data_IF_818835502737
#
_entry.id   IF_818835502737
#
_cell.length_a   1.000
_cell.length_b   1.000
_cell.length_c   1.000
_cell.angle_alpha   90.00
_cell.angle_beta   90.00
_cell.angle_gamma   90.00
#
_symmetry.space_group_name_H-M   'P 1'
#
loop_
_entity.id
_entity.type
_entity.pdbx_description
1 polymer ?
#
# COMPACT_ATOMS: atom_id res chain seq x y z
N UNK A 1 13.41 24.77 -8.89
CA UNK A 1 12.37 25.57 -10.27
C UNK A 1 13.00 26.90 -9.59
N UNK A 2 12.38 26.79 -8.31
CA UNK A 2 11.78 28.34 -7.29
C UNK A 2 12.97 29.08 -7.26
N UNK A 3 14.20 28.44 -7.42
CA UNK A 3 15.75 29.67 -6.74
C UNK A 3 16.41 29.25 -5.78
N UNK A 4 15.59 27.97 -5.07
CA UNK A 4 16.83 27.21 -3.70
C UNK A 4 17.52 26.43 -4.33
N UNK A 5 19.20 26.40 -4.07
CA UNK A 5 19.63 25.95 -4.88
C UNK A 5 20.70 24.45 -4.21
N UNK A 6 20.05 24.71 -3.00
CA UNK A 6 20.39 23.39 -1.85
C UNK A 6 19.75 23.11 -1.20
N UNK A 7 18.27 22.08 -0.93
CA UNK A 7 17.41 21.84 0.23
C UNK A 7 17.81 20.52 0.61
N UNK A 8 17.08 20.27 1.10
CA UNK A 8 17.03 18.96 2.05
C UNK A 8 15.61 18.67 2.94
N UNK A 9 15.02 17.46 3.16
CA UNK A 9 14.12 17.25 3.44
C UNK A 9 14.16 16.02 4.67
N UNK A 10 13.71 16.24 6.20
CA UNK A 10 13.67 14.76 6.55
C UNK A 10 12.34 14.35 6.94
N UNK A 11 11.70 14.05 6.25
CA UNK A 11 9.98 13.21 6.34
C UNK A 11 9.83 11.88 6.53
N UNK A 12 8.38 11.74 6.39
CA UNK A 12 8.08 10.86 6.09
C UNK A 12 7.22 10.26 5.07
N UNK A 13 7.40 9.23 4.69
CA UNK A 13 7.42 8.48 3.01
C UNK A 13 6.00 7.16 3.64
N UNK A 14 5.15 7.21 2.89
CA UNK A 14 4.03 6.24 3.54
C UNK A 14 4.06 5.17 1.75
N UNK A 15 3.95 3.78 1.59
CA UNK A 15 3.78 3.26 0.73
C UNK A 15 2.47 2.05 1.30
N UNK A 16 1.64 1.45 0.18
CA UNK A 16 0.83 0.89 0.84
C UNK A 16 0.95 -0.74 0.36
N UNK A 17 2.32 -1.00 0.69
CA UNK A 17 3.47 -2.27 0.78
C UNK A 17 2.85 -3.23 1.95
N UNK A 18 3.50 -4.08 1.74
CA UNK A 18 3.59 -5.44 3.17
C UNK A 18 4.61 -4.84 3.89
N UNK A 19 4.93 -5.37 5.31
CA UNK A 19 5.32 -5.46 6.16
C UNK A 19 6.50 -6.21 6.34
N UNK A 20 7.37 -6.26 6.52
CA UNK A 20 9.12 -7.01 6.58
C UNK A 20 9.42 -6.92 7.54
N UNK A 21 10.46 -8.12 8.01
CA UNK A 21 11.81 -7.15 8.96
C UNK A 21 12.69 -5.98 8.46
N UNK A 22 12.01 -5.30 7.35
CA UNK A 22 13.22 -4.05 6.64
C UNK A 22 12.41 -3.12 6.04
N UNK A 23 11.27 -3.70 5.68
CA UNK A 23 9.89 -2.60 5.23
C UNK A 23 8.85 -2.15 6.42
N UNK A 24 8.45 -1.00 6.45
CA UNK A 24 7.36 -0.41 7.19
C UNK A 24 6.69 0.11 6.51
N UNK A 25 4.85 0.19 6.42
CA UNK A 25 4.00 1.61 5.74
C UNK A 25 4.57 2.51 5.33
N UNK A 26 5.22 3.27 6.83
CA UNK A 26 5.52 4.59 6.70
C UNK A 26 6.97 4.68 7.26
N UNK A 27 7.64 5.47 7.02
CA UNK A 27 9.40 4.90 7.22
C UNK A 27 9.87 6.41 6.98
N UNK A 28 10.84 6.59 7.07
CA UNK A 28 11.67 8.65 7.11
C UNK A 28 12.36 8.12 6.08
N UNK A 29 12.65 9.08 5.72
CA UNK A 29 13.97 9.05 4.46
C UNK A 29 14.22 10.66 4.34
N UNK A 30 16.03 10.67 3.95
CA UNK A 30 15.99 11.91 4.18
C UNK A 30 16.38 11.90 2.71
N UNK A 31 15.37 13.47 1.71
CA UNK A 31 15.35 13.94 0.04
C UNK A 31 16.42 14.91 0.27
N UNK A 32 17.61 14.98 -0.64
CA UNK A 32 18.20 15.89 -0.88
C UNK A 32 18.53 16.66 -2.73
N UNK A 33 18.21 17.92 -2.73
CA UNK A 33 18.38 18.08 -3.80
C UNK A 33 19.38 19.37 -4.09
N UNK A 34 20.74 18.98 -4.92
CA UNK A 34 21.58 20.15 -5.24
C UNK A 34 21.54 20.28 -7.03
N UNK A 35 21.45 22.05 -7.38
CA UNK A 35 21.50 22.66 -8.38
C UNK A 35 23.07 22.57 -8.88
N UNK A 36 23.12 22.53 -9.71
CA UNK A 36 24.59 22.56 -10.80
C UNK A 36 25.25 21.15 -9.84
N UNK A 37 25.21 20.09 -9.62
CA UNK A 37 25.56 18.68 -9.24
C UNK A 37 25.23 17.74 -9.77
N UNK A 38 25.71 16.58 -9.93
CA UNK A 38 25.21 15.24 -10.56
C UNK A 38 25.86 14.03 -9.44
N UNK A 39 25.49 13.06 -10.36
CA UNK A 39 25.75 12.05 -10.23
C UNK A 39 26.95 11.93 -8.68
N UNK A 40 28.50 12.21 -9.79
CA UNK A 40 29.28 12.57 -8.25
C UNK A 40 29.09 13.05 -7.25
N UNK A 41 28.47 14.39 -7.27
CA UNK A 41 27.97 15.21 -6.47
C UNK A 41 26.77 14.41 -5.30
N UNK A 42 26.26 13.57 -5.94
CA UNK A 42 25.44 12.43 -4.79
C UNK A 42 26.02 11.77 -4.36
N UNK A 43 26.97 11.40 -4.64
CA UNK A 43 28.31 10.08 -4.25
C UNK A 43 28.91 10.31 -3.28
N UNK A 44 28.96 11.58 -3.31
CA UNK A 44 30.34 12.37 -2.19
C UNK A 44 29.18 13.05 -0.87
N UNK A 45 27.38 13.64 -1.46
CA UNK A 45 27.11 13.76 -0.26
C UNK A 45 26.55 12.64 0.47
N UNK A 46 26.29 11.49 -0.18
CA UNK A 46 26.08 10.36 0.33
C UNK A 46 26.68 9.59 1.42
N UNK A 47 28.20 9.61 0.83
CA UNK A 47 29.44 8.83 1.49
C UNK A 47 29.81 10.01 2.86
N UNK A 48 29.27 11.27 2.59
CA UNK A 48 30.05 12.40 3.54
C UNK A 48 29.12 12.41 4.75
N UNK A 49 27.58 12.09 4.06
CA UNK A 49 26.75 12.10 5.36
C UNK A 49 26.73 10.99 6.38
N UNK A 50 26.88 9.82 5.48
CA UNK A 50 26.83 8.14 6.40
C UNK A 50 28.14 8.31 7.15
N UNK A 51 29.37 8.48 6.88
CA UNK A 51 30.88 8.80 7.70
C UNK A 51 29.80 9.92 8.79
N UNK A 52 29.73 10.98 8.76
CA UNK A 52 29.38 11.97 9.63
C UNK A 52 28.37 11.10 10.52
N UNK A 53 27.14 10.23 10.46
CA UNK A 53 26.20 9.70 11.12
C UNK A 53 26.74 9.05 12.05
N UNK A 54 27.95 8.01 11.69
CA UNK A 54 28.74 6.53 11.57
C UNK A 54 29.37 7.27 12.98
N UNK A 55 30.07 8.43 12.51
CA UNK A 55 31.44 8.87 13.45
C UNK A 55 30.73 9.46 14.40
N UNK A 56 29.66 10.23 14.52
CA UNK A 56 28.51 10.49 15.60
C UNK A 56 28.06 9.65 16.65
N UNK A 57 27.40 8.66 16.17
CA UNK A 57 27.00 7.43 16.70
C UNK A 57 27.83 6.74 17.28
N UNK A 58 28.49 6.64 16.87
CA UNK A 58 29.25 5.20 17.07
C UNK A 58 30.77 5.03 17.36
N UNK A 59 31.54 6.84 16.67
CA UNK A 59 32.25 7.25 17.43
C UNK A 59 33.24 6.52 16.29
N UNK A 60 33.19 5.81 15.76
CA UNK A 60 34.19 5.05 14.59
C UNK A 60 33.45 5.08 13.05
N UNK A 61 34.09 4.63 12.29
CA UNK A 61 34.04 3.74 10.60
C UNK A 61 34.02 2.32 10.46
N UNK A 62 34.63 1.97 10.98
CA UNK A 62 34.86 0.59 11.25
C UNK A 62 33.61 0.30 12.19
N UNK A 63 32.51 -0.26 11.52
CA UNK A 63 31.07 -1.17 12.07
C UNK A 63 31.07 -2.76 12.16
N UNK A 64 30.85 -3.26 13.01
CA UNK A 64 29.95 -4.74 13.03
C UNK A 64 28.81 -4.86 12.87
N UNK A 65 27.84 -5.11 12.02
CA UNK A 65 25.96 -5.60 11.69
C UNK A 65 25.92 -6.65 11.14
N UNK A 66 25.38 -7.37 12.17
CA UNK A 66 24.91 -8.97 12.52
C UNK A 66 25.66 -9.58 12.35
N UNK A 67 27.32 -9.18 12.83
CA UNK A 67 28.36 -10.51 12.97
C UNK A 67 29.57 -10.23 11.90
N UNK A 68 29.07 -8.95 10.76
CA UNK A 68 29.95 -8.54 9.43
C UNK A 68 30.43 -7.31 10.17
N UNK A 69 31.83 -7.38 9.85
CA UNK A 69 32.76 -5.92 9.62
C UNK A 69 32.58 -5.36 8.23
N UNK A 70 32.13 -4.08 8.91
CA UNK A 70 31.51 -3.09 7.49
C UNK A 70 32.84 -1.89 7.67
N UNK A 71 33.93 -1.82 6.12
CA UNK A 71 34.61 0.20 6.87
C UNK A 71 33.74 0.77 5.72
N UNK A 72 32.66 1.73 6.33
CA UNK A 72 32.39 2.80 5.77
C UNK A 72 33.55 3.76 6.06
N UNK A 73 35.27 4.09 6.22
CA UNK A 73 35.90 4.57 6.39
C UNK A 73 36.92 4.60 4.63
N UNK A 74 36.62 3.47 4.43
CA UNK A 74 37.58 3.08 3.14
C UNK A 74 36.58 3.65 1.63
N UNK A 75 37.19 3.17 0.57
CA UNK A 75 37.23 3.42 -0.84
C UNK A 75 35.96 2.97 -1.06
N UNK A 76 34.68 2.80 -1.17
CA UNK A 76 33.62 2.53 -1.64
C UNK A 76 33.55 1.96 -2.99
N UNK A 77 33.21 1.22 -3.25
CA UNK A 77 32.93 0.42 -4.70
C UNK A 77 32.03 1.08 -5.76
N UNK A 78 32.58 1.39 -6.69
CA UNK A 78 31.91 1.67 -7.86
C UNK A 78 31.60 1.51 -9.14
N UNK A 79 31.03 0.45 -9.74
CA UNK A 79 30.61 -0.21 -10.26
C UNK A 79 29.17 -0.14 -11.63
N UNK A 80 28.88 -0.69 -12.58
CA UNK A 80 27.82 -0.50 -13.13
C UNK A 80 26.82 -2.21 -12.85
N UNK A 81 25.62 -1.69 -12.98
CA UNK A 81 24.62 -3.07 -12.85
C UNK A 81 24.88 -4.29 -13.61
N UNK A 82 25.58 -4.00 -15.18
CA UNK A 82 25.76 -5.47 -15.78
C UNK A 82 27.56 -5.90 -15.16
N UNK A 83 28.35 -4.93 -15.23
CA UNK A 83 29.61 -5.32 -14.18
C UNK A 83 29.34 -6.12 -13.24
N UNK A 84 28.59 -6.27 -12.18
CA UNK A 84 28.15 -6.78 -11.19
C UNK A 84 27.42 -7.99 -11.36
N UNK A 85 26.88 -8.22 -12.50
CA UNK A 85 25.87 -9.51 -12.62
C UNK A 85 27.21 -10.35 -13.96
N UNK A 86 27.84 -9.54 -14.88
CA UNK A 86 28.73 -10.45 -15.12
C UNK A 86 29.63 -11.41 -14.06
N UNK A 87 29.88 -11.30 -12.96
CA UNK A 87 30.79 -11.01 -11.84
C UNK A 87 30.07 -12.44 -11.43
N UNK A 88 28.66 -12.55 -11.15
CA UNK A 88 28.08 -13.51 -10.50
C UNK A 88 27.31 -14.55 -11.42
N UNK A 89 27.48 -14.52 -12.90
CA UNK A 89 26.75 -14.96 -13.35
C UNK A 89 28.06 -15.72 -15.16
N UNK A 90 27.68 -17.42 -15.15
CA UNK A 90 28.39 -17.96 -16.54
C UNK A 90 28.16 -17.22 -17.32
N UNK A 91 27.43 -16.52 -17.95
CA UNK A 91 27.21 -16.10 -19.58
C UNK A 91 26.95 -14.71 -19.42
N UNK A 92 27.80 -14.00 -19.75
CA UNK A 92 27.65 -12.57 -19.50
C UNK A 92 27.11 -11.99 -20.20
N UNK A 93 26.43 -11.07 -19.94
CA UNK A 93 25.31 -10.01 -20.34
C UNK A 93 25.87 -9.01 -21.32
N UNK A 94 25.27 -8.55 -22.03
CA UNK A 94 25.17 -6.88 -22.74
C UNK A 94 23.71 -6.18 -23.44
N UNK A 95 23.96 -4.92 -22.94
CA UNK A 95 22.57 -4.18 -23.80
C UNK A 95 22.59 -4.72 -25.28
N UNK A 96 23.80 -4.92 -26.05
CA UNK A 96 23.66 -5.20 -27.34
C UNK A 96 22.84 -6.46 -27.73
N UNK A 97 22.83 -7.79 -26.26
CA UNK A 97 21.93 -8.22 -26.88
C UNK A 97 20.07 -8.57 -26.55
N UNK A 98 19.86 -9.03 -27.39
CA UNK A 98 18.12 -9.28 -28.00
C UNK A 98 17.45 -9.42 -26.30
N UNK A 99 16.32 -9.11 -26.48
CA UNK A 99 15.43 -9.24 -24.95
C UNK A 99 15.54 -10.91 -24.83
N UNK A 100 14.56 -11.24 -25.78
CA UNK A 100 14.70 -12.93 -25.97
C UNK A 100 15.81 -13.62 -25.18
N UNK A 101 17.35 -13.22 -25.91
CA UNK A 101 18.58 -13.41 -25.19
C UNK A 101 18.81 -13.65 -23.69
N UNK A 102 18.83 -12.11 -23.56
CA UNK A 102 18.84 -11.56 -21.63
C UNK A 102 17.58 -12.19 -21.26
N UNK A 103 15.72 -12.58 -21.38
CA UNK A 103 15.56 -13.51 -21.09
C UNK A 103 15.18 -15.24 -20.47
N UNK A 104 16.15 -15.38 -21.44
CA UNK A 104 16.75 -17.06 -21.03
C UNK A 104 17.73 -16.62 -20.34
N UNK A 105 18.63 -15.97 -20.65
CA UNK A 105 19.90 -15.96 -19.41
C UNK A 105 19.40 -15.63 -17.83
N UNK A 106 18.43 -15.08 -17.75
CA UNK A 106 17.51 -14.58 -16.70
C UNK A 106 16.59 -15.30 -15.98
N UNK A 107 16.13 -16.33 -16.76
CA UNK A 107 15.55 -17.69 -16.42
C UNK A 107 16.52 -18.45 -16.04
N UNK A 108 17.57 -18.59 -16.74
CA UNK A 108 18.33 -19.82 -16.57
C UNK A 108 19.46 -19.47 -14.73
N UNK A 109 19.40 -17.73 -14.63
CA UNK A 109 19.75 -17.80 -13.51
C UNK A 109 18.67 -17.35 -12.23
N UNK A 110 17.44 -17.75 -12.38
CA UNK A 110 16.50 -17.77 -11.49
C UNK A 110 15.29 -16.59 -11.16
N UNK A 111 15.29 -15.85 -12.47
CA UNK A 111 14.43 -15.20 -12.43
C UNK A 111 13.43 -16.05 -12.90
N UNK A 112 12.37 -15.91 -12.18
CA UNK A 112 10.44 -16.24 -12.52
C UNK A 112 10.00 -15.72 -13.06
N UNK A 113 8.99 -15.94 -13.76
CA UNK A 113 8.07 -15.18 -14.29
C UNK A 113 8.53 -13.40 -15.06
N UNK A 114 9.24 -13.95 -16.09
CA UNK A 114 9.60 -12.60 -17.55
C UNK A 114 8.03 -12.18 -17.96
N UNK A 115 7.49 -10.92 -17.57
CA UNK A 115 6.42 -11.16 -18.15
C UNK A 115 6.71 -10.34 -19.68
N UNK A 116 5.79 -10.68 -20.72
CA UNK A 116 5.59 -10.14 -22.00
C UNK A 116 6.19 -8.80 -21.92
N UNK A 117 5.44 -8.06 -21.10
CA UNK A 117 5.66 -6.36 -21.29
C UNK A 117 7.23 -5.80 -20.50
N UNK A 118 8.10 -6.25 -20.15
CA UNK A 118 9.37 -6.45 -19.57
C UNK A 118 10.33 -6.29 -20.85
N UNK A 119 10.70 -4.92 -21.04
CA UNK A 119 11.84 -4.63 -21.88
C UNK A 119 13.16 -5.08 -21.52
N UNK A 120 14.43 -5.21 -22.07
CA UNK A 120 15.68 -5.35 -21.66
C UNK A 120 16.18 -4.66 -20.43
N UNK A 121 15.76 -3.64 -19.76
CA UNK A 121 16.03 -2.71 -18.29
C UNK A 121 15.49 -3.43 -17.45
N UNK A 122 14.36 -3.94 -17.29
CA UNK A 122 13.52 -4.72 -16.38
C UNK A 122 14.24 -6.44 -16.13
N UNK A 123 13.86 -6.81 -17.17
CA UNK A 123 15.03 -8.11 -16.63
C UNK A 123 16.60 -7.98 -16.85
N UNK A 124 17.02 -7.37 -16.85
CA UNK A 124 18.52 -6.56 -16.38
C UNK A 124 18.65 -6.09 -14.56
N UNK A 125 17.65 -5.52 -14.85
CA UNK A 125 17.16 -5.14 -13.00
C UNK A 125 16.89 -6.71 -12.06
N UNK A 126 15.81 -7.19 -12.80
CA UNK A 126 15.73 -8.25 -12.00
C UNK A 126 16.51 -9.74 -11.76
N UNK A 127 17.30 -9.58 -12.45
CA UNK A 127 18.53 -10.68 -12.70
C UNK A 127 20.10 -10.17 -12.19
N UNK A 128 19.89 -9.01 -11.53
CA UNK A 128 20.98 -8.07 -11.09
C UNK A 128 20.18 -8.39 -9.22
N UNK A 129 19.02 -8.12 -8.77
CA UNK A 129 18.13 -8.36 -7.71
C UNK A 129 18.54 -9.96 -7.42
N UNK A 130 18.28 -10.82 -8.16
CA UNK A 130 18.04 -12.10 -8.22
C UNK A 130 19.35 -12.73 -7.93
N UNK A 131 20.82 -11.98 -8.20
CA UNK A 131 21.95 -12.56 -8.11
C UNK A 131 23.10 -12.07 -7.28
N UNK A 132 22.70 -10.52 -7.44
CA UNK A 132 23.83 -9.59 -6.79
C UNK A 132 23.78 -9.01 -5.40
N UNK A 133 22.49 -8.65 -5.38
CA UNK A 133 21.79 -7.75 -4.33
C UNK A 133 22.26 -8.31 -2.76
N UNK A 134 22.32 -9.49 -2.51
CA UNK A 134 22.99 -10.33 -1.73
C UNK A 134 24.31 -10.08 -1.23
N UNK A 135 24.96 -10.03 -2.33
CA UNK A 135 26.56 -10.61 -2.10
C UNK A 135 27.57 -9.10 -1.94
N UNK A 136 26.55 -7.86 -1.89
CA UNK A 136 26.78 -6.45 -1.80
C UNK A 136 27.26 -6.48 -0.49
N UNK A 137 28.34 -7.03 0.81
CA UNK A 137 28.38 -6.67 2.03
C UNK A 137 29.36 -4.99 1.99
N UNK A 138 30.36 -4.73 1.42
CA UNK A 138 31.00 -3.32 1.90
C UNK A 138 30.28 -2.66 0.83
N UNK A 139 30.59 -0.92 1.40
CA UNK A 139 29.45 0.15 0.80
C UNK A 139 29.89 0.25 -0.88
N UNK A 140 28.71 -0.35 -1.99
CA UNK A 140 29.29 -0.26 -3.34
C UNK A 140 27.77 0.42 -3.86
N UNK A 141 28.15 1.34 -4.29
CA UNK A 141 27.54 2.59 -5.68
C UNK A 141 27.55 1.46 -6.75
N UNK A 142 26.15 1.15 -6.90
CA UNK A 142 26.16 0.64 -7.97
C UNK A 142 25.13 1.47 -8.98
N UNK A 143 26.21 1.38 -10.40
CA UNK A 143 25.86 2.28 -10.99
C UNK A 143 25.04 2.25 -12.05
N UNK A 144 24.55 3.24 -13.62
CA UNK A 144 24.11 2.91 -15.07
C UNK A 144 23.09 1.76 -15.03
N UNK A 145 21.51 2.39 -13.98
CA UNK A 145 20.13 1.41 -13.83
C UNK A 145 19.94 1.59 -15.51
N UNK A 146 19.18 0.95 -15.82
CA UNK A 146 18.27 1.45 -17.34
C UNK A 146 17.37 2.30 -16.91
N UNK A 147 16.98 2.71 -18.51
CA UNK A 147 16.28 3.94 -18.66
C UNK A 147 14.44 3.57 -18.21
N UNK A 148 14.26 2.05 -18.56
CA UNK A 148 12.99 1.72 -18.25
C UNK A 148 12.36 1.29 -17.17
N UNK A 149 13.72 1.37 -15.99
CA UNK A 149 13.65 1.24 -14.72
C UNK A 149 13.69 2.61 -13.82
N UNK A 150 13.86 3.77 -14.34
CA UNK A 150 14.62 5.31 -13.93
C UNK A 150 13.97 6.20 -14.85
N UNK A 151 12.45 6.52 -14.11
CA UNK A 151 11.60 7.63 -15.17
C UNK A 151 11.94 8.72 -14.74
N UNK A 152 12.51 9.19 -13.63
CA UNK A 152 13.38 10.85 -13.46
C UNK A 152 14.27 10.69 -13.55
N UNK A 153 15.47 10.21 -13.91
CA UNK A 153 16.81 9.73 -14.04
C UNK A 153 17.08 10.53 -15.27
N UNK A 154 18.52 11.60 -15.70
CA UNK A 154 18.73 11.98 -16.82
C UNK A 154 19.26 10.61 -17.55
N UNK A 155 18.67 10.72 -18.81
CA UNK A 155 19.69 9.46 -19.92
C UNK A 155 21.05 9.86 -19.96
N UNK A 156 21.91 8.35 -19.87
CA UNK A 156 23.45 8.95 -20.40
C UNK A 156 23.14 9.09 -21.59
N UNK A 157 24.23 10.21 -22.52
CA UNK A 157 24.69 10.86 -23.94
C UNK A 157 25.00 9.58 -24.88
N UNK A 158 26.06 8.93 -23.98
CA UNK A 158 26.32 7.64 -24.81
C UNK A 158 26.21 6.41 -24.88
N UNK A 159 24.97 6.26 -23.81
CA UNK A 159 24.04 4.79 -24.17
C UNK A 159 22.70 5.19 -23.69
N UNK A 160 22.03 5.70 -24.91
CA UNK A 160 20.14 6.42 -24.05
C UNK A 160 19.47 4.81 -23.25
N UNK A 161 19.73 3.91 -23.75
CA UNK A 161 19.62 2.73 -22.45
C UNK A 161 19.52 2.61 -21.17
N UNK A 162 20.69 3.90 -20.81
CA UNK A 162 21.12 3.54 -19.78
C UNK A 162 21.01 5.01 -19.01
N UNK A 163 20.62 5.41 -17.62
CA UNK A 163 20.74 6.41 -16.78
C UNK A 163 21.83 6.82 -16.32
N UNK A 164 21.70 8.39 -15.25
CA UNK A 164 23.19 8.42 -14.53
C UNK A 164 22.44 8.71 -13.01
N UNK A 165 22.29 7.08 -12.63
CA UNK A 165 21.40 6.95 -11.51
C UNK A 165 22.29 5.90 -10.56
N UNK A 166 22.48 5.97 -9.48
CA UNK A 166 23.32 4.69 -8.75
C UNK A 166 22.06 4.20 -7.35
N UNK A 167 22.10 3.33 -7.00
CA UNK A 167 21.57 3.06 -5.73
C UNK A 167 23.17 2.87 -4.53
N UNK A 168 23.08 2.82 -3.29
CA UNK A 168 24.34 2.66 -2.37
C UNK A 168 23.85 0.98 -1.61
N UNK A 169 24.33 0.14 -1.87
CA UNK A 169 23.84 -0.95 -1.60
C UNK A 169 25.42 -1.22 -0.17
N UNK A 170 24.61 -1.75 0.73
CA UNK A 170 25.41 -2.23 2.16
C UNK A 170 24.82 -3.11 3.12
N UNK A 171 25.57 -4.89 2.61
CA UNK A 171 25.34 -5.93 3.51
C UNK A 171 23.47 -6.43 2.38
N UNK A 172 23.50 -6.51 1.55
CA UNK A 172 22.71 -6.60 0.36
C UNK A 172 21.50 -5.69 0.50
N UNK A 173 21.61 -4.95 1.43
CA UNK A 173 20.39 -3.60 1.20
C UNK A 173 20.52 -2.39 0.35
N UNK A 174 19.50 -1.48 0.13
CA UNK A 174 19.55 -0.35 -0.32
C UNK A 174 19.67 0.61 1.01
N UNK A 175 20.62 1.58 0.95
CA UNK A 175 21.02 2.61 1.69
C UNK A 175 20.47 4.21 0.99
N UNK A 176 20.48 4.53 -0.39
CA UNK A 176 20.37 5.36 -0.74
C UNK A 176 20.18 4.95 -2.53
N UNK A 177 19.04 6.01 -3.05
CA UNK A 177 18.83 6.15 -4.18
C UNK A 177 19.35 7.32 -4.95
N UNK A 178 19.81 8.01 -6.25
CA UNK A 178 20.38 8.77 -6.18
C UNK A 178 20.47 8.99 -7.71
N UNK A 179 20.03 10.42 -8.69
CA UNK A 179 20.53 10.37 -9.95
C UNK A 179 20.97 11.41 -10.33
N UNK A 180 20.91 12.08 -11.26
CA UNK A 180 21.33 13.43 -12.27
C UNK A 180 19.74 13.37 -12.53
N UNK A 181 19.12 14.79 -11.96
CA UNK A 181 17.55 14.35 -11.94
C UNK A 181 17.46 14.84 -13.43
N UNK A 182 16.36 14.56 -14.07
CA UNK A 182 15.93 14.58 -15.58
C UNK A 182 15.01 16.34 -15.50
N UNK A 183 15.66 17.19 -16.01
CA UNK A 183 15.12 18.44 -16.35
C UNK A 183 14.78 18.99 -17.74
N UNK A 184 14.64 17.86 -18.41
CA UNK A 184 13.92 18.03 -19.70
C UNK A 184 12.20 18.02 -19.80
N UNK A 185 11.19 18.96 -19.88
CA UNK A 185 10.15 18.89 -19.39
C UNK A 185 9.20 18.42 -20.75
N UNK A 186 9.56 17.85 -22.08
CA UNK A 186 9.52 17.14 -22.73
C UNK A 186 9.39 15.57 -22.87
N UNK A 187 10.66 15.46 -21.98
CA UNK A 187 11.52 13.92 -22.25
C UNK A 187 10.10 13.63 -20.93
N UNK A 188 10.19 14.25 -19.66
CA UNK A 188 9.84 14.14 -18.51
C UNK A 188 8.09 13.70 -19.07
N UNK A 189 7.59 14.69 -19.74
CA UNK A 189 6.01 14.15 -20.14
C UNK A 189 5.96 12.70 -20.87
N UNK A 190 7.10 12.42 -21.96
CA UNK A 190 6.88 11.26 -22.69
C UNK A 190 6.94 9.96 -21.51
N UNK A 191 7.76 9.86 -20.59
CA UNK A 191 8.29 8.94 -19.94
C UNK A 191 6.80 8.73 -18.59
N UNK A 192 6.20 9.91 -18.40
CA UNK A 192 5.07 9.65 -17.74
C UNK A 192 3.84 9.27 -18.24
N UNK A 193 3.85 9.67 -19.48
CA UNK A 193 2.68 9.10 -20.71
C UNK A 193 3.23 7.39 -20.49
N UNK A 194 4.40 7.01 -20.85
CA UNK A 194 4.58 5.73 -20.69
C UNK A 194 4.64 4.97 -19.73
N UNK A 195 4.35 5.38 -18.46
CA UNK A 195 4.25 4.95 -16.82
C UNK A 195 2.89 5.07 -17.16
N UNK A 196 1.74 5.99 -17.63
CA UNK A 196 0.57 5.51 -17.54
C UNK A 196 0.01 4.60 -17.98
N UNK A 197 0.78 4.04 -19.44
CA UNK A 197 0.49 3.24 -20.19
C UNK A 197 0.93 1.84 -19.45
N UNK A 198 1.87 1.99 -19.08
CA UNK A 198 2.27 0.44 -18.21
C UNK A 198 1.47 0.03 -16.46
N UNK A 199 0.83 1.48 -16.65
CA UNK A 199 -0.35 1.09 -15.13
C UNK A 199 -1.26 0.53 -15.50
N UNK A 200 -1.79 1.07 -17.16
CA UNK A 200 -3.01 0.21 -17.60
C UNK A 200 -2.60 -0.94 -18.40
N UNK A 201 -1.22 -1.49 -18.55
CA UNK A 201 -1.71 -2.80 -18.81
C UNK A 201 -0.79 -3.26 -17.41
N UNK A 202 -1.36 -2.72 -15.64
CA UNK A 202 -1.61 -3.95 -14.73
C UNK A 202 0.05 -3.68 -14.03
N UNK A 203 0.78 -2.66 -14.24
CA UNK A 203 1.72 -2.27 -13.37
C UNK A 203 1.06 -1.30 -12.10
N UNK A 204 0.96 -1.54 -11.06
CA UNK A 204 0.34 -1.41 -9.96
C UNK A 204 1.31 0.10 -9.72
N UNK A 205 2.81 -0.21 -9.56
CA UNK A 205 3.47 1.27 -8.99
C UNK A 205 4.46 1.62 -10.09
N UNK A 206 3.34 1.63 -11.41
CA UNK A 206 3.43 2.75 -12.42
C UNK A 206 3.78 3.82 -11.53
N UNK A 207 4.30 5.29 -12.59
CA UNK A 207 4.02 6.77 -11.75
C UNK A 207 2.75 7.03 -12.40
N UNK A 208 1.49 8.10 -12.29
CA UNK A 208 0.72 8.60 -12.60
C UNK A 208 1.50 10.22 -13.36
N UNK A 209 0.47 10.62 -14.35
CA UNK A 209 0.78 11.77 -14.84
C UNK A 209 0.73 12.88 -14.35
N UNK A 210 1.60 14.16 -13.63
CA UNK A 210 1.59 14.94 -13.02
C UNK A 210 1.64 16.01 -13.98
N UNK A 211 0.48 16.76 -14.53
CA UNK A 211 0.94 18.15 -15.08
C UNK A 211 1.50 19.34 -14.40
N UNK A 212 1.13 19.54 -13.58
CA UNK A 212 1.97 20.34 -12.64
C UNK A 212 3.51 20.46 -12.30
N UNK A 213 3.50 19.56 -12.26
CA UNK A 213 5.23 19.29 -12.21
C UNK A 213 5.94 19.39 -13.40
N UNK A 214 5.13 19.21 -14.47
CA UNK A 214 5.68 19.24 -16.07
C UNK A 214 5.49 20.65 -16.31
N UNK A 215 4.48 21.28 -16.09
CA UNK A 215 4.87 22.68 -16.36
C UNK A 215 5.53 23.75 -15.35
N UNK A 216 6.01 22.90 -13.92
CA UNK A 216 7.20 23.57 -13.23
C UNK A 216 8.33 23.83 -13.98
N UNK A 217 8.71 22.21 -14.45
CA UNK A 217 9.94 22.11 -15.25
C UNK A 217 10.28 23.02 -16.45
N UNK A 218 9.19 23.32 -17.32
CA UNK A 218 8.77 24.22 -18.41
C UNK A 218 9.32 25.99 -17.59
N UNK A 219 9.17 26.23 -16.61
CA UNK A 219 9.28 27.37 -16.42
C UNK A 219 11.67 27.57 -16.36
N UNK A 220 11.73 26.08 -16.21
CA UNK A 220 13.32 26.17 -15.99
C UNK A 220 13.64 25.06 -14.85
N UNK A 221 14.55 23.89 -14.81
CA UNK A 221 15.42 23.36 -13.56
C UNK A 221 16.48 23.84 -14.36
N UNK A 222 17.47 24.01 -13.61
CA UNK A 222 19.20 23.96 -13.49
C UNK A 222 19.37 22.13 -13.56
N UNK A 223 20.18 21.77 -14.17
CA UNK A 223 20.67 20.96 -13.63
C UNK A 223 21.16 20.27 -12.12
N UNK A 224 20.42 19.35 -11.46
CA UNK A 224 20.66 19.19 -10.77
C UNK A 224 20.82 17.68 -10.53
N UNK A 225 21.72 17.43 -9.00
CA UNK A 225 21.41 15.56 -8.47
C UNK A 225 20.74 15.32 -7.34
N UNK A 226 19.86 14.74 -7.30
CA UNK A 226 18.57 14.33 -5.92
C UNK A 226 19.26 13.30 -5.87
N UNK A 227 19.09 13.07 -4.34
CA UNK A 227 19.24 11.48 -3.78
C UNK A 227 18.07 11.84 -2.61
N UNK A 228 17.24 10.44 -2.23
CA UNK A 228 17.20 9.90 -1.31
C UNK A 228 17.93 8.84 -0.33
N UNK A 229 17.72 8.80 0.73
CA UNK A 229 18.64 7.78 1.84
C UNK A 229 17.24 7.51 2.98
N UNK A 230 17.19 6.27 3.36
CA UNK A 230 16.52 5.42 3.98
C UNK A 230 16.94 5.64 5.45
N UNK A 231 16.64 6.66 6.35
CA UNK A 231 17.04 6.84 7.33
C UNK A 231 16.86 5.74 8.65
N UNK A 232 15.54 5.09 8.39
CA UNK A 232 15.42 3.86 9.57
C UNK A 232 16.79 2.42 9.43
N UNK A 233 16.37 2.06 7.35
CA UNK A 233 17.77 1.51 7.67
C UNK A 233 18.96 1.94 7.89
N UNK A 234 20.03 3.05 8.00
CA UNK A 234 20.63 3.89 8.35
C UNK A 234 20.73 3.49 9.74
N UNK A 235 19.55 3.40 10.86
CA UNK A 235 19.79 3.42 12.38
C UNK A 235 19.97 2.19 12.00
N UNK A 236 19.23 1.12 11.46
CA UNK A 236 19.27 -0.12 11.38
C UNK A 236 20.98 -0.48 11.79
N UNK A 237 21.47 -0.32 10.42
CA UNK A 237 23.44 -0.75 10.34
C UNK A 237 24.05 -0.24 11.37
N UNK A 238 23.33 1.28 11.95
CA UNK A 238 24.30 2.28 12.98
C UNK A 238 24.48 1.46 14.44
N UNK A 239 23.10 0.73 14.70
CA UNK A 239 22.87 0.55 15.89
C UNK A 239 22.81 -1.21 16.31
N UNK A 240 22.99 -1.51 15.02
CA UNK A 240 23.33 -3.83 14.69
C UNK A 240 21.90 -3.42 14.92
N UNK A 241 20.77 -3.39 14.71
CA UNK A 241 19.20 -3.92 14.92
C UNK A 241 18.91 -4.75 13.68
N UNK A 242 18.57 -5.98 14.11
CA UNK A 242 18.44 -6.63 12.95
C UNK A 242 16.63 -6.44 11.96
N UNK A 243 15.80 -5.98 12.84
CA UNK A 243 14.60 -5.42 12.37
C UNK A 243 14.21 -4.11 12.19
N UNK A 244 14.13 -3.31 11.29
CA UNK A 244 13.34 -1.96 11.43
C UNK A 244 12.53 -1.58 12.38
N UNK A 245 11.72 -2.65 13.50
CA UNK A 245 10.80 -2.71 14.38
C UNK A 245 11.84 -2.12 15.43
N UNK A 246 13.08 -2.45 15.56
CA UNK A 246 13.50 -2.33 16.42
C UNK A 246 14.16 -0.99 16.61
N UNK A 247 14.56 0.00 15.92
CA UNK A 247 14.39 1.50 15.20
C UNK A 247 13.35 2.16 15.22
N UNK A 248 12.08 1.79 15.19
CA UNK A 248 10.67 2.46 15.49
C UNK A 248 10.21 2.30 16.65
N UNK A 249 9.37 3.71 17.33
CA UNK A 249 9.21 3.54 19.00
C UNK A 249 7.56 2.78 18.25
N UNK A 250 7.23 2.87 17.24
CA UNK A 250 5.78 2.45 17.08
C UNK A 250 5.64 1.74 15.74
N UNK A 251 6.13 0.72 15.62
CA UNK A 251 6.19 0.45 14.00
C UNK A 251 4.76 -0.48 13.59
N UNK A 252 4.17 -0.84 12.47
CA UNK A 252 2.72 -1.19 12.07
C UNK A 252 2.77 -2.40 13.01
N UNK A 253 1.83 -2.71 13.50
CA UNK A 253 1.14 -4.19 14.20
C UNK A 253 0.36 -4.59 13.09
N UNK A 254 0.30 -6.19 13.06
CA UNK A 254 -0.90 -7.08 12.41
C UNK A 254 -1.86 -6.70 13.10
N UNK A 255 -3.43 -6.59 13.34
CA UNK A 255 -4.39 -6.40 13.99
C UNK A 255 -3.81 -7.81 14.75
N UNK A 256 -4.64 -7.87 15.89
CA UNK A 256 -4.93 -9.27 16.63
C UNK A 256 -6.39 -10.28 16.24
N UNK A 257 -6.63 -10.76 15.77
CA UNK A 257 -7.43 -11.59 15.08
C UNK A 257 -8.45 -11.71 17.03
N UNK A 258 -8.98 -11.25 16.97
CA UNK A 258 -10.17 -11.44 18.28
C UNK A 258 -10.48 -12.51 19.12
N UNK A 259 -9.65 -13.93 17.96
CA UNK A 259 -9.19 -14.87 18.99
C UNK A 259 -8.06 -14.85 20.40
N UNK A 260 -7.40 -13.69 20.13
CA UNK A 260 -6.44 -14.00 21.06
C UNK A 260 -6.06 -12.29 21.55
N UNK A 261 -7.27 -11.82 22.07
CA UNK A 261 -7.04 -10.83 22.65
C UNK A 261 -6.53 -11.92 24.67
N UNK A 262 -4.80 -11.98 25.09
CA UNK A 262 -4.91 -12.14 25.66
C UNK A 262 -5.11 -11.67 27.13
N UNK A 263 -5.77 -12.30 27.62
CA UNK A 263 -6.64 -11.60 28.88
C UNK A 263 -5.37 -10.60 29.77
N UNK A 264 -4.98 -9.32 29.60
CA UNK A 264 -4.16 -9.04 30.38
C UNK A 264 -4.60 -9.26 32.04
N UNK A 265 -5.29 -9.50 32.20
CA UNK A 265 -5.88 -9.88 33.80
C UNK A 265 -4.99 -11.05 34.06
N UNK A 266 -4.38 -11.66 33.48
CA UNK A 266 -4.02 -13.04 33.70
C UNK A 266 -2.54 -13.43 34.13
N UNK A 267 -1.78 -11.68 33.90
CA UNK A 267 -0.41 -12.09 34.40
C UNK A 267 0.13 -11.20 35.74
N UNK A 268 -0.99 -10.91 36.15
CA UNK A 268 -1.07 -10.45 37.31
C UNK A 268 -1.65 -11.46 38.58
N UNK A 269 -2.15 -12.36 37.65
CA UNK A 269 -2.60 -13.91 38.70
C UNK A 269 -1.63 -14.76 38.93
N UNK A 270 -0.42 -14.31 38.58
CA UNK A 270 0.25 -15.26 38.45
C UNK A 270 1.71 -14.51 39.33
N UNK A 271 2.05 -13.69 39.41
CA UNK A 271 2.57 -12.79 40.64
C UNK A 271 1.78 -12.61 42.29
N UNK A 272 0.46 -12.90 42.15
CA UNK A 272 -0.39 -12.98 43.47
C UNK A 272 -0.29 -14.17 44.25
N UNK A 273 0.09 -15.33 43.47
CA UNK A 273 0.21 -17.05 44.68
C UNK A 273 1.37 -16.70 45.36
N UNK A 274 2.05 -16.04 45.16
CA UNK A 274 3.73 -16.56 46.19
C UNK A 274 3.82 -15.08 47.17
N UNK A 275 2.95 -14.41 47.72
CA UNK A 275 2.38 -13.78 48.84
C UNK A 275 1.28 -13.85 49.38
N UNK A 276 0.36 -14.80 49.48
CA UNK A 276 -0.55 -14.75 50.41
C UNK A 276 -0.24 -15.76 51.73
N UNK A 277 0.99 -16.75 51.92
CA UNK A 277 1.28 -17.37 53.21
C UNK A 277 2.17 -16.49 54.31
N UNK A 278 1.43 -15.63 54.55
CA UNK A 278 2.27 -14.20 55.51
C UNK A 278 0.59 -13.70 56.43
N UNK A 279 -0.13 -13.57 57.04
CA UNK A 279 -0.47 -12.72 57.90
C UNK A 279 -2.07 -13.31 58.38
N UNK A 280 -2.28 -14.03 59.30
CA UNK A 280 -3.44 -13.41 60.16
C UNK A 280 -3.86 -12.86 61.00
N UNK A 281 -4.74 -11.49 60.88
CA UNK A 281 -5.69 -11.87 62.50
C UNK A 281 -6.78 -10.62 61.90
N UNK A 282 -8.11 -11.38 62.44
CA UNK A 282 -9.22 -10.49 62.95
C UNK A 282 -9.42 -9.01 62.50
N UNK A 283 -10.67 -8.18 62.71
CA UNK A 283 -12.06 -8.86 63.09
C UNK A 283 -12.97 -7.55 62.65
N UNK A 284 -14.17 -7.91 62.31
CA UNK A 284 -15.61 -7.12 62.14
C UNK A 284 -16.07 -6.12 61.60
N UNK A 285 -16.55 -6.57 60.71
CA UNK A 285 -18.26 -5.57 60.63
C UNK A 285 -19.17 -4.78 59.79
N UNK A 286 -19.86 -5.15 59.08
CA UNK A 286 -20.99 -4.38 58.55
C UNK A 286 -20.91 -3.37 57.79
N UNK A 287 -21.65 -3.81 56.88
CA UNK A 287 -23.13 -3.36 55.60
C UNK A 287 -23.40 -2.11 54.88
N UNK A 288 -23.71 -3.35 53.90
CA UNK A 288 -24.55 -2.44 52.44
C UNK A 288 -24.23 -1.11 51.72
N UNK A 289 -24.27 -1.12 50.60
CA UNK A 289 -25.27 -1.62 49.43
C UNK A 289 -24.74 -1.84 47.91
N UNK A 290 -25.54 -2.29 47.02
CA UNK A 290 -25.41 -3.04 45.89
C UNK A 290 -25.45 -1.57 44.85
N UNK A 291 -24.83 -2.63 43.32
CA UNK A 291 -25.23 -1.77 42.28
C UNK A 291 -25.84 -2.92 41.56
N UNK A 292 -26.92 -2.77 40.98
CA UNK A 292 -27.63 -2.98 40.14
C UNK A 292 -26.69 -4.03 38.76
N UNK A 293 -26.80 -5.04 38.17
CA UNK A 293 -26.58 -5.86 37.12
C UNK A 293 -27.16 -5.26 35.86
N UNK A 294 -26.10 -4.65 34.74
CA UNK A 294 -26.80 -5.04 33.52
C UNK A 294 -26.08 -6.28 32.43
N UNK A 295 -26.64 -7.27 32.71
CA UNK A 295 -26.41 -8.19 31.78
C UNK A 295 -26.04 -7.71 30.44
N UNK A 296 -25.10 -7.89 29.63
CA UNK A 296 -24.46 -8.01 28.01
C UNK A 296 -25.38 -9.25 27.99
N UNK A 297 -25.49 -9.37 26.68
CA UNK A 297 -26.13 -10.21 26.15
C UNK A 297 -25.59 -10.42 24.81
N UNK A 298 -24.91 -10.75 24.01
CA UNK A 298 -24.66 -10.91 22.29
C UNK A 298 -26.04 -11.79 22.32
N UNK A 299 -26.40 -11.17 21.06
CA UNK A 299 -27.41 -11.94 19.92
C UNK A 299 -26.11 -13.14 19.03
N UNK A 300 -25.79 -14.03 19.99
CA UNK A 300 -25.87 -15.21 18.94
C UNK A 300 -26.97 -15.84 18.40
N UNK A 301 -26.38 -16.00 16.87
CA UNK A 301 -27.32 -16.55 16.14
C UNK A 301 -25.68 -17.38 15.13
N UNK A 302 -26.30 -18.96 15.58
CA UNK A 302 -25.35 -19.71 15.04
C UNK A 302 -24.58 -19.61 13.94
N UNK A 303 -23.53 -20.30 13.72
CA UNK A 303 -22.22 -20.80 12.77
C UNK A 303 -23.22 -22.11 12.17
N UNK A 304 -23.50 -21.81 11.08
CA UNK A 304 -24.03 -22.21 9.76
C UNK A 304 -22.36 -22.16 9.50
N UNK A 305 -21.63 -23.53 9.45
CA UNK A 305 -20.78 -23.36 8.04
C UNK A 305 -21.28 -23.07 6.57
N UNK A 306 -21.17 -22.15 6.01
CA UNK A 306 -21.98 -22.00 5.00
C UNK A 306 -21.22 -22.95 4.04
N UNK A 307 -22.19 -23.82 3.06
CA UNK A 307 -21.39 -24.73 2.38
C UNK A 307 -21.61 -24.22 1.07
N UNK A 308 -20.30 -23.54 0.07
CA UNK A 308 -20.45 -22.70 -1.13
C UNK A 308 -20.19 -23.94 -2.34
N UNK A 309 -20.21 -25.19 -2.59
CA UNK A 309 -20.13 -26.25 -3.40
C UNK A 309 -20.95 -26.09 -4.64
N UNK A 310 -22.20 -25.61 -4.34
CA UNK A 310 -23.21 -25.56 -5.46
C UNK A 310 -23.60 -24.13 -6.05
N UNK A 311 -22.53 -23.50 -5.32
CA UNK A 311 -22.82 -21.65 -5.74
C UNK A 311 -22.19 -21.35 -7.69
N UNK A 312 -23.11 -20.80 -8.09
CA UNK A 312 -22.57 -20.06 -9.65
C UNK A 312 -22.58 -18.87 -9.29
N UNK A 313 -21.38 -18.25 -9.50
CA UNK A 313 -20.97 -17.09 -9.67
C UNK A 313 -21.54 -16.68 -11.33
N UNK A 314 -21.89 -15.10 -11.80
CA UNK A 314 -21.59 -14.62 -12.33
C UNK A 314 -20.38 -14.43 -13.25
N UNK A 315 -20.25 -14.57 -14.70
CA UNK A 315 -18.83 -14.31 -15.32
C UNK A 315 -18.48 -12.73 -14.74
N UNK A 316 -17.59 -12.78 -14.12
CA UNK A 316 -16.46 -11.71 -14.42
C UNK A 316 -16.36 -10.58 -15.06
N UNK A 317 -16.36 -9.56 -15.00
CA UNK A 317 -16.22 -8.64 -16.01
C UNK A 317 -17.30 -8.72 -17.27
N UNK A 318 -18.14 -9.57 -17.51
CA UNK A 318 -19.33 -9.51 -18.83
C UNK A 318 -19.50 -8.36 -18.98
N UNK A 319 -19.95 -6.97 -17.78
CA UNK A 319 -20.14 -5.53 -18.06
C UNK A 319 -19.44 -4.81 -17.71
N UNK A 320 -18.50 -4.25 -18.59
CA UNK A 320 -17.88 -3.31 -17.60
C UNK A 320 -18.38 -1.72 -17.99
N UNK A 321 -18.05 -1.13 -16.45
CA UNK A 321 -18.06 0.46 -16.09
C UNK A 321 -17.05 0.85 -16.11
N UNK A 322 -16.91 2.03 -16.56
CA UNK A 322 -15.37 2.89 -16.11
C UNK A 322 -15.55 3.67 -15.00
N UNK A 323 -14.40 3.98 -14.81
CA UNK A 323 -14.31 4.75 -13.06
C UNK A 323 -14.96 5.93 -13.01
N UNK A 324 -14.85 6.87 -14.15
CA UNK A 324 -15.47 8.26 -13.88
C UNK A 324 -17.32 7.39 -13.79
N UNK A 325 -17.65 7.04 -14.52
CA UNK A 325 -18.94 6.27 -14.27
C UNK A 325 -19.19 6.20 -12.78
N UNK A 326 -18.41 4.87 -12.54
CA UNK A 326 -18.74 4.45 -11.08
C UNK A 326 -18.38 5.34 -9.99
N UNK A 327 -17.39 6.26 -10.12
CA UNK A 327 -17.10 7.06 -8.78
C UNK A 327 -18.36 8.39 -9.15
N UNK A 328 -18.70 8.95 -9.83
CA UNK A 328 -19.82 9.40 -9.76
C UNK A 328 -21.37 9.48 -9.07
N UNK A 329 -21.09 7.86 -8.65
CA UNK A 329 -22.18 7.27 -8.49
C UNK A 329 -22.02 7.77 -6.45
N UNK A 330 -23.41 8.08 -6.01
CA UNK A 330 -23.39 8.66 -4.88
C UNK A 330 -24.30 7.48 -3.71
N UNK A 331 -22.84 6.45 -3.11
CA UNK A 331 -23.07 5.26 -2.36
C UNK A 331 -23.98 6.01 -0.82
N UNK A 332 -25.02 6.11 -0.61
CA UNK A 332 -25.76 6.21 1.36
C UNK A 332 -25.97 5.04 1.76
N UNK A 333 -25.61 4.88 3.27
CA UNK A 333 -26.30 4.20 4.13
C UNK A 333 -27.90 4.95 4.21
N UNK A 334 -28.91 3.91 3.93
CA UNK A 334 -30.16 4.83 4.42
C UNK A 334 -31.37 4.09 5.20
N UNK A 335 -32.17 4.63 6.13
CA UNK A 335 -32.53 3.95 6.92
C UNK A 335 -34.31 3.99 5.98
N UNK A 336 -34.75 2.62 6.71
CA UNK A 336 -35.90 2.20 6.52
C UNK A 336 -36.94 3.07 7.14
N UNK A 337 -37.68 3.75 6.86
CA UNK A 337 -38.41 4.27 8.23
C UNK A 337 -39.82 3.58 7.58
N UNK A 338 -40.50 2.87 5.98
CA UNK A 338 -41.34 2.08 6.08
C UNK A 338 -41.04 1.63 4.37
N UNK A 339 -41.83 0.34 4.55
CA UNK A 339 -41.56 -0.24 3.39
C UNK A 339 -43.29 -0.71 3.17
N UNK A 340 -43.49 -1.29 1.88
CA UNK A 340 -44.80 -1.46 1.66
C UNK A 340 -45.04 -2.34 -0.03
N UNK A 341 -45.66 -3.41 0.14
CA UNK A 341 -45.95 -3.49 -1.27
C UNK A 341 -46.98 -2.94 -2.07
N UNK A 342 -45.92 -2.83 -3.20
CA UNK A 342 -46.73 -1.39 -4.43
C UNK A 342 -47.98 -2.47 -4.98
N UNK A 343 -49.49 -1.48 -4.78
CA UNK A 343 -50.58 -1.86 -5.49
C UNK A 343 -50.43 -2.41 -7.00
N UNK A 344 -50.80 -3.30 -7.59
CA UNK A 344 -50.66 -3.98 -8.63
C UNK A 344 -49.81 -4.60 -9.14
N UNK A 345 -48.91 -4.37 -8.23
CA UNK A 345 -47.02 -5.65 -8.98
C UNK A 345 -47.12 -6.53 -7.80
N UNK A 346 -46.95 -7.47 -8.26
CA UNK A 346 -46.06 -8.87 -7.01
C UNK A 346 -44.47 -9.06 -7.30
N UNK A 347 -44.07 -7.59 -7.73
CA UNK A 347 -42.55 -7.75 -7.88
C UNK A 347 -41.80 -6.91 -6.88
N UNK A 348 -42.56 -5.66 -6.78
CA UNK A 348 -42.32 -4.09 -5.74
C UNK A 348 -42.48 -4.32 -4.58
N UNK A 349 -41.58 -4.01 -4.31
CA UNK A 349 -41.91 -3.17 -2.78
C UNK A 349 -41.44 -1.61 -2.73
N UNK A 350 -42.53 -0.29 -2.19
CA UNK A 350 -41.70 0.44 -2.24
C UNK A 350 -41.45 1.24 -0.59
N UNK A 351 -40.14 1.45 -0.93
CA UNK A 351 -39.15 2.15 0.32
C UNK A 351 -39.50 3.83 0.75
N UNK A 352 -39.80 4.07 1.73
CA UNK A 352 -39.77 5.48 2.17
C UNK A 352 -38.26 5.46 3.06
N UNK A 353 -37.23 5.88 2.63
CA UNK A 353 -36.21 5.86 3.33
C UNK A 353 -35.64 7.23 4.18
N UNK A 354 -34.90 7.34 4.97
CA UNK A 354 -33.70 8.48 5.65
C UNK A 354 -32.54 8.41 4.77
N UNK A 355 -32.38 9.28 3.72
CA UNK A 355 -31.04 9.27 3.64
C UNK A 355 -29.59 10.18 3.88
N UNK A 356 -30.28 11.12 5.12
CA UNK A 356 -29.57 11.79 5.98
C UNK A 356 -30.19 13.63 5.06
N UNK A 357 -30.29 13.93 4.58
CA UNK A 357 -30.76 14.88 3.70
C UNK A 357 -31.75 15.65 4.33
N UNK A 358 -33.03 15.15 5.70
CA UNK A 358 -34.10 15.93 6.02
C UNK A 358 -35.15 15.76 4.74
N UNK A 359 -35.43 14.68 4.27
CA UNK A 359 -36.51 14.96 3.31
C UNK A 359 -36.10 13.17 3.03
N UNK A 360 -37.77 12.65 2.63
CA UNK A 360 -38.27 10.91 2.63
C UNK A 360 -37.80 11.21 1.10
N UNK A 361 -36.82 10.03 0.79
CA UNK A 361 -36.62 9.34 -0.72
C UNK A 361 -37.45 8.42 -0.71
N UNK A 362 -38.03 8.10 -1.39
CA UNK A 362 -38.93 6.75 -2.39
C UNK A 362 -37.93 6.04 -3.59
N UNK A 363 -37.47 4.60 -3.07
CA UNK A 363 -37.22 4.14 -3.63
C UNK A 363 -38.10 2.38 -4.15
N UNK A 364 -38.05 2.35 -5.16
CA UNK A 364 -38.77 1.19 -5.78
C UNK A 364 -37.92 -0.01 -5.54
N UNK A 365 -37.88 -1.18 -4.97
CA UNK A 365 -37.19 -2.13 -5.54
C UNK A 365 -37.82 -3.66 -5.93
N UNK A 366 -37.31 -4.24 -6.64
CA UNK A 366 -37.79 -5.81 -6.68
C UNK A 366 -37.69 -7.01 -5.89
N UNK A 367 -37.65 -6.94 -4.89
CA UNK A 367 -37.24 -8.11 -3.60
C UNK A 367 -38.53 -8.29 -3.24
N UNK A 368 -39.70 -8.48 -3.20
CA UNK A 368 -40.93 -8.81 -3.37
C UNK A 368 -40.47 -10.37 -3.22
N UNK A 369 -40.20 -10.91 -3.51
CA UNK A 369 -40.48 -12.59 -3.89
C UNK A 369 -39.45 -12.47 -2.62
N UNK A 370 -38.79 -12.29 -2.16
CA UNK A 370 -37.07 -12.30 -1.14
C UNK A 370 -37.14 -12.14 0.18
N UNK A 371 -38.14 -10.66 0.25
CA UNK A 371 -38.14 -10.17 1.48
C UNK A 371 -39.87 -9.76 2.23
N UNK A 372 -41.15 -9.62 3.15
CA UNK A 372 -41.50 -9.12 3.93
C UNK A 372 -41.09 -7.69 4.31
N UNK A 373 -42.66 -6.69 3.63
CA UNK A 373 -42.25 -5.29 4.51
C UNK A 373 -41.60 -4.91 5.94
N UNK A 374 -42.65 -6.32 7.17
CA UNK A 374 -41.98 -6.43 8.08
C UNK A 374 -40.59 -6.66 8.47
N UNK A 375 -39.70 -7.17 7.25
CA UNK A 375 -38.40 -7.34 7.97
C UNK A 375 -37.61 -6.51 7.64
N UNK A 376 -38.31 -5.30 6.80
CA UNK A 376 -37.09 -4.12 6.19
C UNK A 376 -37.10 -2.66 6.99
N UNK A 377 -38.42 -2.63 7.55
CA UNK A 377 -38.93 -1.50 8.39
C UNK A 377 -37.73 -1.45 9.57
N UNK A 378 -36.95 -0.44 9.94
CA UNK A 378 -36.06 0.13 10.20
C UNK A 378 -34.93 -0.67 10.49
N UNK A 379 -34.61 -1.14 9.31
CA UNK A 379 -33.13 -1.94 8.64
C UNK A 379 -32.53 -0.60 7.85
N UNK A 380 -30.71 -0.73 8.21
CA UNK A 380 -30.00 -0.04 6.98
C UNK A 380 -29.62 -0.64 6.08
N UNK A 381 -29.76 0.27 5.04
CA UNK A 381 -29.72 -0.45 3.68
C UNK A 381 -28.53 0.30 2.92
N UNK A 382 -27.81 0.11 1.90
CA UNK A 382 -27.38 0.37 1.12
C UNK A 382 -28.12 1.13 -0.46
N UNK A 383 -28.29 2.04 -0.63
CA UNK A 383 -28.36 2.71 -1.73
C UNK A 383 -27.77 3.40 -2.71
N UNK A 384 -27.67 3.65 -3.96
CA UNK A 384 -27.16 5.13 -5.09
C UNK A 384 -28.27 5.92 -4.69
N UNK A 385 -28.00 7.29 -4.37
CA UNK A 385 -28.77 8.38 -4.00
C UNK A 385 -29.05 9.26 -5.13
N UNK A 386 -28.12 9.00 -5.65
CA UNK A 386 -27.91 10.35 -7.10
C UNK A 386 -28.31 10.05 -8.37
N UNK A 387 -29.10 8.65 -8.33
CA UNK A 387 -29.72 8.47 -9.68
C UNK A 387 -31.26 9.55 -10.33
N UNK A 388 -31.12 9.79 -11.44
CA UNK A 388 -32.40 10.38 -12.14
C UNK A 388 -33.65 9.49 -11.35
N UNK A 389 -34.58 10.37 -10.98
CA UNK A 389 -36.04 9.62 -10.67
C UNK A 389 -36.28 8.90 -12.04
N UNK A 390 -36.57 7.22 -11.60
CA UNK A 390 -37.39 6.70 -12.49
C UNK A 390 -39.06 6.21 -12.46
N UNK A 391 -40.18 6.69 -13.22
CA UNK A 391 -41.31 6.29 -12.93
C UNK A 391 -41.59 4.94 -13.36
N UNK A 392 -42.05 3.91 -12.18
CA UNK A 392 -42.12 2.65 -11.84
C UNK A 392 -43.92 2.81 -11.36
N UNK A 393 -45.06 1.85 -12.18
CA UNK A 393 -46.36 2.19 -12.20
C UNK A 393 -47.06 3.41 -11.22
N UNK A 394 -46.45 4.52 -11.93
CA UNK A 394 -46.86 6.04 -11.65
C UNK A 394 -46.18 6.62 -10.36
N UNK A 395 -45.07 5.55 -9.66
CA UNK A 395 -44.42 6.13 -8.42
C UNK A 395 -43.00 6.23 -9.08
N UNK A 396 -42.78 7.69 -8.79
CA UNK A 396 -41.10 8.03 -9.06
C UNK A 396 -40.01 7.18 -7.79
N UNK A 397 -39.07 6.46 -8.58
CA UNK A 397 -38.20 5.67 -7.51
C UNK A 397 -37.06 6.82 -7.76
N UNK A 398 -36.47 7.19 -6.68
CA UNK A 398 -35.28 8.43 -6.75
C UNK A 398 -34.34 7.64 -6.52
N UNK A 399 -33.41 6.59 -7.03
CA UNK A 399 -32.19 5.93 -6.60
C UNK A 399 -32.68 4.23 -6.46
N UNK A 400 -31.74 3.44 -6.25
CA UNK A 400 -31.08 2.17 -6.57
C UNK A 400 -31.02 1.74 -4.76
N UNK A 401 -31.86 0.43 -4.32
CA UNK A 401 -31.04 -0.16 -3.44
C UNK A 401 -30.01 -1.19 -4.13
N UNK A 402 -29.26 -1.63 -3.14
CA UNK A 402 -27.97 -2.32 -3.50
C UNK A 402 -28.33 -3.83 -2.87
N UNK A 403 -28.32 -5.10 -3.88
CA UNK A 403 -28.01 -6.34 -2.94
C UNK A 403 -27.32 -7.52 -4.13
N UNK A 404 -26.70 -8.74 -3.39
CA UNK A 404 -26.02 -9.31 -3.64
C UNK A 404 -26.93 -10.50 -4.66
N UNK A 405 -26.55 -10.64 -5.52
CA UNK A 405 -27.73 -11.97 -6.30
C UNK A 405 -26.76 -13.29 -6.13
N UNK A 406 -26.64 -14.72 -6.05
CA UNK A 406 -26.58 -16.36 -6.34
C UNK A 406 -27.21 -17.06 -6.79
N UNK A 407 -26.68 -17.81 -7.62
CA UNK A 407 -27.61 -19.42 -7.74
C UNK A 407 -27.43 -20.37 -6.71
N UNK A 408 -28.09 -21.04 -6.17
CA UNK A 408 -27.82 -22.12 -5.41
C UNK A 408 -29.01 -23.23 -5.51
N UNK A 409 -28.41 -24.41 -6.49
CA UNK A 409 -29.14 -25.13 -6.95
C UNK A 409 -30.20 -25.14 -7.83
N UNK A 410 -29.73 -24.45 -8.73
CA UNK A 410 -30.64 -23.60 -9.87
C UNK A 410 -32.24 -22.78 -9.55
N UNK A 411 -31.88 -22.51 -7.96
CA UNK A 411 -32.64 -20.99 -7.56
C UNK A 411 -32.12 -19.90 -7.59
N UNK A 412 -32.82 -18.73 -8.07
CA UNK A 412 -31.60 -17.43 -7.79
C UNK A 412 -31.94 -17.12 -6.11
N UNK A 413 -31.06 -16.63 -5.27
CA UNK A 413 -31.45 -16.10 -4.24
C UNK A 413 -30.76 -14.79 -4.22
N UNK A 414 -31.16 -13.64 -3.50
CA UNK A 414 -31.01 -12.49 -3.38
C UNK A 414 -31.13 -11.97 -2.05
N UNK A 415 -29.68 -11.24 -1.48
CA UNK A 415 -29.63 -10.59 -0.06
C UNK A 415 -29.28 -9.00 -0.76
N UNK A 416 -30.90 -8.12 0.10
CA UNK A 416 -30.24 -7.08 0.07
C UNK A 416 -28.81 -6.67 1.09
N UNK A 417 -27.98 -5.45 0.80
CA UNK A 417 -27.34 -5.13 1.51
C UNK A 417 -27.44 -4.39 2.64
N UNK A 418 -27.28 -5.06 4.02
CA UNK A 418 -28.10 -4.63 5.82
C UNK A 418 -26.71 -4.30 5.97
N UNK A 419 -26.68 -3.16 6.43
CA UNK A 419 -25.11 -2.63 7.48
C UNK A 419 -25.72 -2.14 8.99
N UNK A 420 -24.65 -2.38 9.71
CA UNK A 420 -24.91 -2.12 11.09
C UNK A 420 -25.93 -0.85 11.54
N UNK A 421 -26.88 -1.35 12.30
CA UNK A 421 -28.00 -0.07 12.39
C UNK A 421 -27.92 1.30 13.53
N UNK A 422 -26.57 1.18 13.53
CA UNK A 422 -25.99 2.04 14.42
C UNK A 422 -25.43 3.27 13.94
N UNK A 423 -24.88 2.54 12.35
CA UNK A 423 -24.49 3.68 11.03
C UNK A 423 -25.48 5.14 10.50
N UNK A 424 -25.03 6.12 11.04
CA UNK A 424 -26.36 7.46 10.94
C UNK A 424 -26.64 7.35 9.17
N UNK A 425 -27.91 7.75 9.32
CA UNK A 425 -28.48 7.90 7.69
C UNK A 425 -27.90 9.14 6.96
N UNK A 426 -27.48 8.93 5.78
CA UNK A 426 -26.50 9.44 4.83
C UNK A 426 -24.83 9.42 5.16
N UNK A 427 -24.50 8.64 5.97
CA UNK A 427 -23.31 8.19 6.05
C UNK A 427 -22.46 7.55 4.81
N UNK A 428 -22.03 8.40 3.96
CA UNK A 428 -21.14 7.76 2.58
C UNK A 428 -20.40 6.75 2.57
N UNK A 429 -20.49 5.80 1.68
CA UNK A 429 -19.79 4.50 1.45
C UNK A 429 -18.48 5.27 0.38
N UNK A 430 -17.27 4.90 0.79
CA UNK A 430 -16.18 5.28 -0.10
C UNK A 430 -16.03 4.16 -0.51
#
# INVERSE_FOLDING_TARGET
MGGFERVFEIGRQFRNEGMDQYHNPEFTTMEAYQAFSDLEGMKRLTQGFIRAAAMAACGTLSINYQGVDIDLGGTWRDASMIELINEHIDEPISYDMSREELARIAKKNGVVDIEPAWGKGKIISELFEARVEDTLVQPTFVCDHPLEISPLAKKREDNPELTYRFELFICGHEYANAFSELNDPIDQAERFLAQVQAKDMGDDEAMGYDADYIRALEYGMPPAGGVGIGIDRLVMLLTNAESIRDVLLFPTMKPLNDAQVCDVNALDAAESKEQENSAATGCDSAAAAQPASLSNAPHQQADASIDFSNVSIEPLFKDFVDFDTFSKSDFRAVKVKACSAVPKSKKLLQFTLDDGTGCDRTILSGIHAFYEPEQLVGKTCIAITNLPPRTMMGIDSCGMLISAIHEEAGCEKLHLLMVDDHIPAGAKLY
#
